data_IF_275741258235
#
_entry.id   IF_275741258235
#
_cell.length_a   1.000
_cell.length_b   1.000
_cell.length_c   1.000
_cell.angle_alpha   90.00
_cell.angle_beta   90.00
_cell.angle_gamma   90.00
#
_symmetry.space_group_name_H-M   'P 1'
#
loop_
_entity.id
_entity.type
_entity.pdbx_description
1 polymer ?
#
# COMPACT_ATOMS: atom_id res chain seq x y z
N UNK A 1 -2.10 -22.60 25.67
CA UNK A 1 -3.18 -22.65 25.16
C UNK A 1 -3.66 -22.52 23.67
N UNK A 2 -4.65 -22.67 22.98
CA UNK A 2 -4.29 -22.57 21.77
C UNK A 2 -4.20 -21.00 21.34
N UNK A 3 -3.48 -20.29 20.44
CA UNK A 3 -2.68 -18.86 20.31
C UNK A 3 -3.58 -18.88 19.05
N UNK A 4 -5.17 -18.13 18.94
CA UNK A 4 -5.60 -17.78 18.11
C UNK A 4 -5.74 -16.03 18.59
N UNK A 5 -5.85 -15.33 17.43
CA UNK A 5 -5.77 -13.44 17.69
C UNK A 5 -7.35 -13.02 17.16
N UNK A 6 -7.24 -11.85 18.59
CA UNK A 6 -8.14 -11.81 18.52
C UNK A 6 -8.19 -10.70 17.37
N UNK A 7 -9.69 -10.46 16.70
CA UNK A 7 -10.18 -9.32 15.59
C UNK A 7 -9.43 -10.30 14.69
N UNK A 8 -9.18 -11.21 14.45
CA UNK A 8 -8.76 -11.97 13.63
C UNK A 8 -9.76 -12.86 12.54
N UNK A 9 -10.35 -13.17 11.30
CA UNK A 9 -10.85 -14.07 10.62
C UNK A 9 -10.25 -15.35 10.82
N UNK A 10 -11.00 -16.10 11.66
CA UNK A 10 -10.82 -17.70 11.90
C UNK A 10 -11.22 -18.65 10.54
N UNK A 11 -10.06 -19.00 9.61
CA UNK A 11 -10.41 -19.76 8.86
C UNK A 11 -9.50 -21.52 9.09
N UNK A 12 -9.63 -21.81 9.62
CA UNK A 12 -8.94 -23.48 9.93
C UNK A 12 -9.69 -24.64 8.99
N UNK A 13 -8.45 -25.31 8.95
CA UNK A 13 -9.10 -26.70 8.21
C UNK A 13 -8.91 -28.30 8.90
N UNK A 14 -8.26 -27.46 10.48
CA UNK A 14 -8.06 -28.73 11.53
C UNK A 14 -7.08 -29.15 10.91
N UNK A 15 -6.60 -28.76 9.85
CA UNK A 15 -4.43 -29.51 9.43
C UNK A 15 -3.90 -28.50 10.41
N UNK A 16 -2.59 -28.75 11.17
CA UNK A 16 -1.32 -27.93 11.49
C UNK A 16 -0.37 -28.86 10.54
N UNK A 17 0.99 -28.17 11.09
CA UNK A 17 2.56 -28.74 10.75
C UNK A 17 3.08 -29.63 11.99
N UNK A 18 2.17 -29.78 13.02
CA UNK A 18 2.83 -30.73 14.25
C UNK A 18 2.99 -29.53 15.56
N UNK A 19 3.29 -30.21 16.49
CA UNK A 19 3.95 -29.41 17.58
C UNK A 19 5.16 -28.80 16.73
N UNK A 20 5.66 -27.70 17.70
CA UNK A 20 7.09 -26.79 17.49
C UNK A 20 7.97 -27.44 17.80
N UNK A 21 9.64 -27.79 17.38
CA UNK A 21 10.54 -28.00 18.39
C UNK A 21 11.50 -27.49 19.01
N UNK A 22 10.37 -26.13 18.94
CA UNK A 22 11.70 -24.99 19.62
C UNK A 22 10.43 -23.84 20.16
N UNK A 23 10.25 -22.67 20.68
CA UNK A 23 9.51 -21.88 21.42
C UNK A 23 9.35 -20.36 19.41
N UNK A 24 8.50 -20.24 19.60
CA UNK A 24 8.17 -19.41 18.37
C UNK A 24 8.73 -18.08 18.52
N UNK A 25 10.20 -17.75 17.95
CA UNK A 25 10.97 -16.82 17.80
C UNK A 25 11.35 -16.36 16.56
N UNK A 26 10.85 -16.85 14.74
CA UNK A 26 10.44 -16.38 13.73
C UNK A 26 9.29 -15.81 12.99
N UNK A 27 9.27 -15.08 12.51
CA UNK A 27 8.04 -14.81 11.31
C UNK A 27 8.74 -14.76 10.12
N UNK A 28 8.17 -15.61 9.40
CA UNK A 28 8.31 -16.00 7.86
C UNK A 28 7.58 -15.32 6.97
N UNK A 29 8.09 -14.60 6.17
CA UNK A 29 7.07 -13.52 5.29
C UNK A 29 6.85 -14.88 3.38
N UNK A 30 5.65 -14.76 2.92
CA UNK A 30 5.21 -15.11 1.61
C UNK A 30 4.70 -14.18 0.72
N UNK A 31 4.42 -14.42 -0.36
CA UNK A 31 3.99 -13.67 -1.45
C UNK A 31 2.96 -15.26 -2.56
N UNK A 32 1.74 -15.45 -2.28
CA UNK A 32 0.84 -15.96 -2.60
C UNK A 32 0.53 -16.29 -4.03
N UNK A 33 1.62 -15.71 -4.69
CA UNK A 33 1.58 -15.87 -6.15
C UNK A 33 -0.16 -15.53 -6.60
N UNK A 34 -1.15 -14.71 -6.04
CA UNK A 34 -2.65 -14.75 -6.62
C UNK A 34 -3.08 -13.39 -6.09
N UNK A 35 -4.23 -13.49 -6.75
CA UNK A 35 -5.01 -11.86 -6.64
C UNK A 35 -6.47 -11.94 -5.60
N UNK A 36 -6.24 -12.83 -4.52
CA UNK A 36 -7.35 -13.76 -3.82
C UNK A 36 -6.77 -14.63 -2.70
N UNK A 37 -7.73 -14.73 -1.83
CA UNK A 37 -7.22 -16.09 -0.77
C UNK A 37 -7.34 -17.35 -1.17
N UNK A 38 -6.17 -17.86 -1.77
CA UNK A 38 -5.47 -19.15 -1.78
C UNK A 38 -6.81 -20.16 -0.59
N UNK A 39 -7.38 -21.36 -1.43
CA UNK A 39 -7.41 -22.53 -0.91
C UNK A 39 -6.60 -23.57 0.02
N UNK A 40 -5.38 -23.38 -0.45
CA UNK A 40 -4.40 -23.96 0.30
C UNK A 40 -4.34 -25.46 0.22
N UNK A 41 -5.28 -25.97 -1.03
CA UNK A 41 -5.54 -27.43 -1.03
C UNK A 41 -6.52 -28.01 0.37
N UNK A 42 -7.18 -27.31 0.50
CA UNK A 42 -8.05 -27.51 2.13
C UNK A 42 -7.22 -27.65 3.50
N UNK A 43 -6.39 -26.73 3.03
CA UNK A 43 -5.22 -26.24 4.53
C UNK A 43 -3.81 -27.53 4.38
N UNK A 44 -3.46 -28.09 3.41
CA UNK A 44 -2.45 -29.40 3.20
C UNK A 44 -1.47 -28.35 3.16
N UNK A 45 -1.38 -27.26 2.52
CA UNK A 45 -0.26 -26.18 2.55
C UNK A 45 -0.58 -24.67 3.13
N UNK A 46 -1.16 -24.47 4.27
CA UNK A 46 -1.27 -23.56 4.88
C UNK A 46 -0.53 -22.86 5.55
N UNK A 47 -0.33 -21.56 5.50
CA UNK A 47 0.29 -20.74 6.67
C UNK A 47 -0.57 -20.57 8.08
N UNK A 48 0.38 -19.87 8.84
CA UNK A 48 -0.32 -19.53 9.96
C UNK A 48 -1.52 -18.45 10.28
N UNK A 49 -0.95 -17.70 9.05
CA UNK A 49 -1.97 -16.48 8.23
C UNK A 49 -1.27 -15.78 7.09
N UNK A 50 -2.98 -15.32 6.45
CA UNK A 50 -3.11 -14.41 5.14
C UNK A 50 -3.74 -13.67 5.46
N UNK A 51 -2.62 -12.31 4.73
CA UNK A 51 -3.35 -11.23 4.56
C UNK A 51 -3.42 -10.77 3.51
N UNK A 52 -4.42 -9.80 3.10
CA UNK A 52 -5.05 -8.34 2.09
C UNK A 52 -4.48 -7.60 2.36
N UNK A 53 -3.25 -7.01 1.67
CA UNK A 53 -2.85 -5.67 2.06
C UNK A 53 -3.68 -4.49 1.54
N UNK A 54 -5.18 -4.93 0.24
CA UNK A 54 -5.73 -3.61 -0.08
C UNK A 54 -6.55 -3.52 0.34
N UNK A 55 -7.48 -4.98 1.24
CA UNK A 55 -8.65 -4.30 2.35
C UNK A 55 -8.07 -4.71 3.77
N UNK A 56 -7.12 -5.12 4.39
CA UNK A 56 -6.80 -5.59 5.54
C UNK A 56 -7.28 -6.78 5.80
N UNK A 57 -8.00 -7.65 5.18
CA UNK A 57 -8.82 -8.58 5.73
C UNK A 57 -7.09 -9.77 6.29
N UNK A 58 -7.34 -10.18 7.67
CA UNK A 58 -6.75 -11.20 7.89
C UNK A 58 -7.22 -12.72 8.03
N UNK A 59 -7.05 -13.64 7.46
CA UNK A 59 -6.98 -15.13 8.06
C UNK A 59 -6.48 -15.53 8.46
N UNK A 60 -6.55 -16.42 9.86
CA UNK A 60 -5.84 -17.00 10.37
C UNK A 60 -6.41 -18.60 10.38
N UNK A 61 -5.18 -19.38 9.61
CA UNK A 61 -5.45 -20.80 9.61
C UNK A 61 -4.85 -21.78 10.57
N UNK A 62 -4.16 -21.59 11.81
CA UNK A 62 -3.40 -22.79 12.37
C UNK A 62 -3.37 -21.78 13.72
N UNK A 63 -3.47 -22.41 14.78
CA UNK A 63 -3.53 -21.35 16.09
C UNK A 63 -1.21 -21.90 16.52
N UNK A 64 -1.12 -20.06 17.32
CA UNK A 64 0.59 -20.03 16.99
C UNK A 64 1.40 -20.91 18.17
N UNK A 65 0.36 -21.61 18.85
CA UNK A 65 0.91 -22.59 19.44
C UNK A 65 1.50 -24.33 18.89
N UNK A 66 0.94 -24.41 17.47
CA UNK A 66 1.31 -25.46 16.21
C UNK A 66 2.10 -24.88 15.21
N UNK A 67 2.91 -25.74 14.63
CA UNK A 67 3.70 -25.20 13.71
C UNK A 67 2.44 -25.22 11.90
N UNK A 68 2.60 -24.01 11.37
CA UNK A 68 1.97 -24.58 9.92
C UNK A 68 2.96 -25.10 8.77
N UNK A 69 2.50 -25.37 7.58
CA UNK A 69 2.47 -25.98 6.79
C UNK A 69 3.01 -25.55 4.91
N UNK A 70 3.30 -24.17 5.20
CA UNK A 70 3.81 -23.64 4.05
C UNK A 70 5.18 -23.52 3.71
N UNK A 71 6.41 -23.74 4.57
CA UNK A 71 7.40 -24.40 4.00
C UNK A 71 7.84 -25.96 4.09
N UNK A 72 8.54 -26.11 3.09
CA UNK A 72 9.13 -27.50 3.10
C UNK A 72 10.06 -28.10 4.43
N UNK A 73 9.85 -28.84 4.95
CA UNK A 73 11.23 -29.85 5.95
C UNK A 73 11.71 -31.09 4.98
N UNK A 74 12.85 -31.04 4.92
CA UNK A 74 13.81 -32.05 4.36
C UNK A 74 14.10 -32.93 5.78
N UNK A 75 14.16 -34.27 5.49
CA UNK A 75 14.61 -35.07 6.07
C UNK A 75 16.14 -34.92 6.85
N UNK A 76 15.90 -35.06 8.00
CA UNK A 76 17.58 -34.75 8.33
C UNK A 76 17.80 -33.24 8.78
N UNK A 77 17.04 -32.70 7.80
CA UNK A 77 16.95 -31.02 7.73
C UNK A 77 16.21 -30.54 9.47
N UNK A 78 16.45 -29.28 9.42
CA UNK A 78 15.54 -28.37 10.87
C UNK A 78 14.49 -28.48 10.79
N UNK A 79 13.59 -28.86 10.41
CA UNK A 79 12.13 -28.97 10.08
C UNK A 79 11.62 -27.54 10.09
N UNK A 80 11.97 -26.99 8.74
CA UNK A 80 11.59 -25.33 8.45
C UNK A 80 10.48 -24.93 9.38
N UNK A 81 9.18 -25.43 9.32
CA UNK A 81 7.73 -25.38 10.17
C UNK A 81 7.69 -25.35 11.10
N UNK A 82 8.45 -26.48 12.30
CA UNK A 82 8.51 -26.45 12.91
C UNK A 82 9.51 -25.89 13.93
N UNK A 83 10.71 -25.62 13.82
CA UNK A 83 11.70 -24.93 14.20
C UNK A 83 10.95 -23.04 14.79
N UNK A 84 10.12 -23.10 15.60
CA UNK A 84 9.64 -21.60 15.77
C UNK A 84 8.76 -20.64 14.91
N UNK A 85 8.67 -21.34 14.02
CA UNK A 85 8.06 -20.33 12.52
C UNK A 85 6.99 -20.40 12.53
N UNK A 86 6.03 -18.83 12.89
CA UNK A 86 4.90 -18.47 12.35
C UNK A 86 4.90 -17.86 10.71
N UNK A 87 4.12 -18.40 10.05
CA UNK A 87 4.17 -18.09 8.50
C UNK A 87 2.77 -17.40 8.31
N UNK A 88 3.35 -16.21 7.34
CA UNK A 88 2.91 -15.31 6.71
C UNK A 88 2.37 -15.22 5.12
N UNK A 89 1.44 -15.40 4.81
CA UNK A 89 1.23 -15.03 3.02
C UNK A 89 0.39 -13.87 2.65
N UNK A 90 1.24 -12.72 1.93
CA UNK A 90 0.41 -11.95 1.29
C UNK A 90 0.25 -12.38 0.22
N UNK A 91 -1.30 -11.32 -0.22
CA UNK A 91 -2.28 -12.01 -1.18
C UNK A 91 -1.37 -10.58 -2.55
N UNK A 92 -1.25 -11.32 -3.70
CA UNK A 92 -0.16 -10.60 -4.51
C UNK A 92 0.82 -11.79 -4.73
N UNK A 93 1.90 -10.84 -5.77
CA UNK A 93 3.18 -11.69 -6.06
C UNK A 93 4.41 -10.71 -6.11
N UNK A 94 5.51 -11.62 -5.95
CA UNK A 94 7.10 -10.98 -5.73
C UNK A 94 7.37 -10.58 -7.26
N UNK A 95 6.95 -11.62 -8.39
CA UNK A 95 7.30 -11.28 -9.62
C UNK A 95 6.87 -10.05 -10.55
N UNK A 96 7.14 -9.24 -11.20
CA UNK A 96 6.61 -7.47 -11.27
C UNK A 96 6.24 -8.42 -13.14
N UNK A 97 6.59 -9.73 -13.77
CA UNK A 97 5.83 -10.09 -14.94
C UNK A 97 4.76 -10.61 -14.40
N UNK A 98 4.66 -11.33 -13.72
CA UNK A 98 3.43 -12.56 -13.29
C UNK A 98 2.63 -11.49 -12.79
N UNK A 99 2.87 -10.64 -11.83
CA UNK A 99 1.79 -9.83 -11.25
C UNK A 99 0.86 -8.91 -12.52
N UNK A 100 1.84 -7.90 -13.41
CA UNK A 100 1.21 -7.42 -14.65
C UNK A 100 0.49 -8.44 -15.24
N UNK A 101 0.89 -9.56 -15.74
CA UNK A 101 0.32 -10.42 -16.84
C UNK A 101 -1.11 -10.82 -16.26
N UNK A 102 -1.18 -11.16 -14.90
CA UNK A 102 -2.41 -11.62 -13.85
C UNK A 102 -3.20 -10.64 -13.30
N UNK A 103 -3.18 -8.95 -13.67
CA UNK A 103 -3.63 -7.95 -12.93
C UNK A 103 -3.39 -7.82 -11.01
N UNK A 104 -2.34 -8.74 -10.38
CA UNK A 104 -1.92 -9.29 -9.30
C UNK A 104 -1.28 -8.04 -8.45
N UNK A 105 -1.88 -7.98 -7.16
CA UNK A 105 -0.66 -6.57 -6.80
C UNK A 105 0.88 -6.89 -6.78
N UNK A 106 1.69 -6.32 -7.01
CA UNK A 106 3.07 -6.17 -6.94
C UNK A 106 3.26 -6.06 -5.45
N UNK A 107 3.76 -6.88 -4.13
CA UNK A 107 4.06 -6.66 -3.05
C UNK A 107 5.13 -5.88 -3.12
N UNK A 108 5.96 -6.67 -3.42
CA UNK A 108 7.17 -5.03 -2.85
C UNK A 108 7.00 -3.79 -3.10
N UNK A 109 6.05 -3.28 -4.16
CA UNK A 109 5.84 -2.34 -4.34
C UNK A 109 4.75 -1.58 -3.86
N UNK A 110 4.15 -2.19 -2.20
CA UNK A 110 3.28 -2.01 -1.37
C UNK A 110 3.12 -0.50 -1.24
N UNK A 111 2.21 0.29 -0.79
CA UNK A 111 2.18 1.69 -0.35
C UNK A 111 1.85 1.94 1.22
N UNK A 112 2.02 2.84 1.87
CA UNK A 112 2.39 3.01 2.92
C UNK A 112 1.11 2.70 4.04
N UNK A 113 0.56 2.32 3.56
CA UNK A 113 -0.80 2.02 4.31
C UNK A 113 -1.11 0.61 4.53
N UNK A 114 -0.38 -0.03 3.10
CA UNK A 114 -0.63 -1.42 2.82
C UNK A 114 0.66 -2.05 3.71
N UNK A 115 1.73 -1.30 3.70
CA UNK A 115 3.28 -1.54 5.05
C UNK A 115 2.42 -1.33 6.15
N UNK A 116 1.73 -0.66 6.53
CA UNK A 116 1.13 -0.48 8.06
C UNK A 116 0.52 -0.90 8.42
N UNK A 117 -0.94 -1.62 7.55
CA UNK A 117 -1.45 -2.89 7.45
C UNK A 117 -0.43 -4.25 7.51
N UNK A 118 0.30 -4.69 7.27
CA UNK A 118 1.51 -5.77 7.42
C UNK A 118 2.01 -5.56 8.80
N UNK A 119 2.60 -4.49 9.13
CA UNK A 119 2.95 -4.04 10.15
C UNK A 119 2.26 -4.44 11.67
N UNK A 120 0.98 -3.91 11.69
CA UNK A 120 0.02 -3.91 12.28
C UNK A 120 0.03 -5.79 12.70
N UNK A 121 -0.14 -6.81 11.54
CA UNK A 121 -0.27 -7.95 11.94
C UNK A 121 0.88 -8.34 12.25
N UNK A 122 2.19 -8.06 12.35
CA UNK A 122 3.92 -8.68 12.79
C UNK A 122 3.39 -8.03 14.13
N UNK A 123 2.94 -6.29 14.59
CA UNK A 123 2.69 -6.18 16.21
C UNK A 123 1.75 -7.33 16.72
N UNK A 124 0.74 -7.81 16.69
CA UNK A 124 -0.24 -7.96 17.23
C UNK A 124 0.55 -10.06 17.41
N UNK A 125 1.09 -10.33 16.52
CA UNK A 125 1.93 -11.73 16.71
C UNK A 125 3.26 -11.22 17.53
N UNK A 126 4.38 -10.10 17.81
CA UNK A 126 5.08 -9.67 18.44
C UNK A 126 4.29 -9.95 19.73
N UNK A 127 3.31 -9.07 20.17
CA UNK A 127 2.54 -8.90 21.25
C UNK A 127 1.92 -10.31 21.99
N UNK A 128 1.53 -11.47 20.86
CA UNK A 128 1.28 -12.77 21.62
C UNK A 128 2.81 -13.69 22.01
N UNK A 129 3.88 -13.61 20.99
CA UNK A 129 4.86 -14.12 20.89
C UNK A 129 6.03 -13.79 21.50
N UNK A 130 6.35 -12.99 21.69
CA UNK A 130 7.57 -11.93 21.53
C UNK A 130 8.92 -12.25 20.60
N UNK A 131 8.55 -12.57 19.61
CA UNK A 131 9.48 -12.69 18.44
C UNK A 131 9.83 -10.93 17.80
N UNK A 132 10.83 -10.80 18.02
CA UNK A 132 11.62 -9.53 17.81
C UNK A 132 10.83 -9.13 16.21
N UNK A 133 10.35 -7.70 16.79
CA UNK A 133 9.94 -7.03 15.33
C UNK A 133 11.36 -6.70 14.41
N UNK A 134 12.05 -7.33 14.21
CA UNK A 134 13.41 -6.64 13.23
C UNK A 134 13.77 -7.96 12.33
N UNK A 135 14.68 -7.24 10.85
CA UNK A 135 15.06 -7.84 10.33
C UNK A 135 16.77 -7.56 9.99
N UNK A 136 17.61 -8.54 9.87
CA UNK A 136 19.16 -8.59 9.77
C UNK A 136 19.39 -9.08 8.16
N UNK A 137 18.72 -9.51 7.78
CA UNK A 137 18.89 -10.42 6.32
C UNK A 137 18.73 -9.58 5.23
N UNK A 138 19.57 -9.58 4.22
CA UNK A 138 19.35 -9.18 2.65
C UNK A 138 17.95 -9.90 1.87
N UNK A 139 16.89 -9.00 1.98
CA UNK A 139 16.09 -9.29 0.85
C UNK A 139 16.41 -9.29 -0.60
N UNK A 140 16.14 -10.00 -1.42
CA UNK A 140 16.93 -9.99 -2.54
C UNK A 140 15.23 -10.25 -3.44
N UNK A 141 15.78 -8.75 -4.98
CA UNK A 141 14.50 -9.08 -5.66
C UNK A 141 14.22 -10.47 -6.51
N UNK A 142 12.91 -10.58 -6.44
CA UNK A 142 12.79 -11.98 -7.73
C UNK A 142 12.75 -11.39 -8.84
N UNK A 143 13.84 -12.34 -10.25
CA UNK A 143 13.91 -13.48 -9.53
C UNK A 143 15.44 -14.02 -8.88
N UNK A 144 16.02 -13.07 -8.60
CA UNK A 144 17.95 -13.29 -7.98
C UNK A 144 17.56 -13.67 -6.49
N UNK A 145 16.49 -13.80 -5.74
CA UNK A 145 16.12 -14.47 -4.40
C UNK A 145 15.75 -15.45 -4.90
N UNK A 146 14.97 -15.93 -5.80
CA UNK A 146 14.82 -17.71 -6.18
C UNK A 146 16.00 -18.63 -6.19
N UNK A 147 15.68 -19.89 -5.95
CA UNK A 147 16.59 -21.42 -5.84
C UNK A 147 17.87 -21.26 -5.00
N UNK A 148 18.69 -22.01 -4.79
CA UNK A 148 20.28 -21.85 -4.62
C UNK A 148 21.05 -20.31 -4.66
N UNK A 149 20.06 -18.91 -4.20
CA UNK A 149 20.62 -17.90 -3.95
C UNK A 149 21.14 -17.70 -2.82
N UNK A 150 22.28 -16.58 -2.86
CA UNK A 150 23.12 -16.03 -1.59
C UNK A 150 22.45 -16.04 -0.86
N UNK A 151 21.22 -15.53 -0.34
CA UNK A 151 20.38 -14.99 0.86
C UNK A 151 19.84 -16.41 1.90
N UNK A 152 20.34 -17.62 0.72
CA UNK A 152 19.82 -18.74 1.57
C UNK A 152 20.70 -19.09 2.86
N UNK A 153 19.61 -19.51 3.92
CA UNK A 153 20.45 -19.63 5.26
C UNK A 153 20.81 -21.10 4.96
N UNK A 154 21.91 -21.28 6.13
CA UNK A 154 22.41 -22.80 6.18
C UNK A 154 21.28 -23.18 7.73
N UNK A 155 21.01 -24.52 8.31
CA UNK A 155 20.49 -25.17 9.26
C UNK A 155 20.74 -24.49 10.57
N UNK A 156 22.06 -24.09 10.47
CA UNK A 156 22.38 -23.72 11.57
C UNK A 156 21.97 -21.98 12.35
N UNK A 157 22.20 -21.53 10.87
CA UNK A 157 21.85 -19.66 10.99
C UNK A 157 20.28 -19.76 11.11
N UNK A 158 19.76 -20.70 10.57
CA UNK A 158 17.73 -20.74 10.45
C UNK A 158 17.77 -20.97 11.83
N UNK A 159 18.03 -22.10 12.82
CA UNK A 159 18.09 -22.26 14.36
C UNK A 159 18.25 -21.35 14.90
N UNK A 160 19.04 -20.24 14.51
CA UNK A 160 19.69 -19.16 15.81
C UNK A 160 19.00 -18.16 15.60
N UNK A 161 18.32 -17.95 13.74
CA UNK A 161 18.14 -16.65 13.70
C UNK A 161 16.36 -16.44 14.39
N UNK A 162 16.69 -14.65 14.94
CA UNK A 162 15.50 -14.89 15.65
C UNK A 162 15.22 -13.12 15.12
N UNK A 163 13.98 -13.44 14.72
CA UNK A 163 13.04 -12.14 13.66
C UNK A 163 12.22 -12.28 12.53
N UNK A 164 12.24 -11.51 11.43
CA UNK A 164 11.70 -11.30 10.32
C UNK A 164 12.00 -12.05 9.23
N UNK A 165 11.96 -13.04 8.22
CA UNK A 165 12.28 -13.66 7.22
C UNK A 165 11.65 -13.86 6.08
N UNK A 166 11.61 -13.89 5.11
CA UNK A 166 10.75 -14.17 3.53
C UNK A 166 11.60 -15.48 3.28
N UNK A 167 10.72 -16.25 2.90
CA UNK A 167 10.58 -17.79 1.95
C UNK A 167 12.09 -17.90 1.21
N UNK A 168 12.76 -16.68 0.63
CA UNK A 168 14.02 -16.97 -0.19
C UNK A 168 15.11 -16.96 1.01
N UNK A 169 15.13 -16.55 2.49
CA UNK A 169 15.87 -16.97 3.47
C UNK A 169 15.72 -18.75 4.08
N UNK A 170 14.50 -19.37 3.97
CA UNK A 170 14.51 -20.26 4.40
C UNK A 170 15.45 -21.87 3.86
N UNK A 171 15.91 -22.31 4.69
CA UNK A 171 16.89 -23.51 4.35
C UNK A 171 15.99 -24.61 3.45
N UNK A 172 16.62 -25.65 2.79
CA UNK A 172 15.65 -26.97 1.97
C UNK A 172 14.31 -26.70 1.33
N UNK A 173 14.56 -24.99 1.12
CA UNK A 173 13.65 -24.46 0.49
C UNK A 173 13.85 -23.83 -0.68
N UNK A 174 13.55 -23.56 -2.07
CA UNK A 174 13.88 -22.87 -3.11
C UNK A 174 12.92 -21.84 -3.83
N UNK A 175 11.99 -21.58 -3.18
CA UNK A 175 11.15 -20.28 -3.39
C UNK A 175 11.94 -18.87 -3.22
N UNK A 176 11.70 -18.13 -3.68
CA UNK A 176 12.43 -16.51 -3.82
C UNK A 176 11.24 -15.46 -3.38
N UNK A 177 10.02 -15.84 -2.72
CA UNK A 177 8.97 -14.79 -2.11
C UNK A 177 9.88 -14.56 -1.32
N UNK A 178 8.75 -13.65 -0.36
CA UNK A 178 7.91 -12.28 -0.83
C UNK A 178 8.40 -11.11 -1.67
N UNK A 179 10.33 -12.12 -2.52
CA UNK A 179 11.00 -10.67 -3.10
C UNK A 179 11.45 -9.68 -2.02
N UNK A 180 11.89 -8.52 -2.48
CA UNK A 180 12.83 -7.34 -2.49
C UNK A 180 11.74 -6.62 -1.61
N UNK A 181 10.86 -7.04 -0.55
CA UNK A 181 10.29 -6.28 0.40
C UNK A 181 10.36 -4.97 1.09
N UNK A 182 9.92 -3.98 0.97
CA UNK A 182 10.54 -2.70 1.73
C UNK A 182 10.54 -2.80 3.40
N UNK A 183 11.56 -3.52 3.65
CA UNK A 183 11.08 -3.37 5.19
C UNK A 183 11.43 -2.50 5.98
N UNK A 184 12.52 -1.10 5.43
CA UNK A 184 12.18 -0.47 6.31
C UNK A 184 11.12 1.01 6.51
N UNK A 185 10.10 0.56 5.54
CA UNK A 185 8.78 1.05 5.09
C UNK A 185 7.73 0.46 6.34
N UNK A 186 7.83 -0.85 6.31
CA UNK A 186 7.36 -1.46 7.10
C UNK A 186 7.87 -1.44 8.58
N UNK A 187 8.83 -1.56 8.95
CA UNK A 187 9.39 -1.92 10.88
C UNK A 187 9.89 -0.64 10.81
N UNK A 188 10.15 0.55 10.03
CA UNK A 188 10.94 1.64 10.66
C UNK A 188 12.60 1.53 10.53
N UNK A 189 13.30 2.52 10.57
CA UNK A 189 14.94 2.29 9.98
C UNK A 189 15.63 1.50 10.55
N UNK A 190 15.84 2.06 12.27
CA UNK A 190 15.93 1.17 13.16
C UNK A 190 15.90 -0.51 13.45
N UNK A 191 14.82 -1.09 12.91
CA UNK A 191 14.81 -2.48 12.88
C UNK A 191 15.11 -2.89 12.18
N UNK A 192 16.21 -2.15 11.24
CA UNK A 192 16.40 -3.56 9.80
C UNK A 192 18.15 -2.73 9.83
N UNK A 193 18.51 -4.00 9.80
CA UNK A 193 20.83 -3.75 9.92
C UNK A 193 21.02 -4.19 8.70
N UNK A 194 20.23 -4.54 7.72
CA UNK A 194 21.01 -3.86 6.40
C UNK A 194 20.07 -5.07 5.29
N UNK A 195 20.23 -4.33 3.59
CA UNK A 195 19.33 -4.93 2.85
C UNK A 195 17.85 -4.96 3.16
N UNK A 196 17.28 -4.84 1.74
CA UNK A 196 16.05 -4.15 1.40
C UNK A 196 15.45 -2.68 0.57
N UNK A 197 15.45 -2.81 -0.63
CA UNK A 197 15.43 -1.70 -1.31
C UNK A 197 15.33 -0.50 -1.12
N UNK A 198 16.44 0.40 -1.79
CA UNK A 198 16.06 1.98 -2.04
C UNK A 198 16.32 2.46 -0.49
N UNK A 199 17.48 3.31 -0.38
CA UNK A 199 17.28 4.33 0.81
C UNK A 199 16.47 5.73 0.58
N UNK A 200 15.48 5.68 1.62
CA UNK A 200 14.67 7.35 1.38
C UNK A 200 14.60 7.70 2.93
N UNK A 201 14.53 9.08 3.13
CA UNK A 201 14.51 10.06 3.78
C UNK A 201 13.42 9.52 5.13
N UNK A 202 14.20 9.67 6.74
CA UNK A 202 13.84 9.17 7.71
C UNK A 202 13.11 10.20 7.94
N UNK A 203 11.41 9.21 8.55
CA UNK A 203 10.05 10.03 8.93
C UNK A 203 10.65 9.79 10.64
N UNK A 204 11.02 10.47 11.57
CA UNK A 204 11.45 10.31 12.78
C UNK A 204 10.31 9.72 13.46
N UNK A 205 11.04 8.49 14.95
CA UNK A 205 9.83 7.66 15.33
C UNK A 205 8.59 8.63 16.03
N UNK A 206 8.78 9.81 16.00
CA UNK A 206 7.66 10.62 16.11
C UNK A 206 6.49 10.72 15.34
N UNK A 207 6.24 10.02 13.97
CA UNK A 207 5.73 9.89 13.35
C UNK A 207 4.33 8.91 13.77
N UNK A 208 3.36 9.18 13.88
CA UNK A 208 2.59 8.45 14.30
C UNK A 208 1.50 7.19 13.60
N UNK A 209 1.34 5.99 13.72
CA UNK A 209 1.00 4.73 13.01
C UNK A 209 0.11 5.25 12.78
N UNK A 210 -1.21 5.61 11.35
CA UNK A 210 -2.17 5.37 11.59
C UNK A 210 -2.75 4.00 11.51
N UNK A 211 -3.29 3.16 12.39
CA UNK A 211 -4.27 2.50 12.98
C UNK A 211 -4.66 2.30 14.47
N UNK A 212 -5.99 2.27 14.79
CA UNK A 212 -6.53 1.07 15.76
C UNK A 212 -8.02 1.09 15.86
N UNK A 213 -8.55 -0.12 15.60
CA UNK A 213 -9.83 -0.27 16.61
C UNK A 213 -9.39 -1.12 17.56
N UNK A 214 -9.41 -0.49 18.78
CA UNK A 214 -8.28 -0.93 19.88
C UNK A 214 -8.97 -2.03 20.73
N UNK A 215 -10.45 -2.51 20.79
CA UNK A 215 -10.87 -3.58 21.33
C UNK A 215 -12.03 -4.24 20.43
N UNK A 216 -12.02 -4.34 20.01
CA UNK A 216 -12.57 -5.44 18.53
C UNK A 216 -14.44 -5.73 18.96
N UNK A 217 -14.55 -4.52 18.79
CA UNK A 217 -16.25 -4.12 19.68
C UNK A 217 -17.17 -3.64 18.70
N UNK A 218 -16.19 -3.15 17.70
CA UNK A 218 -17.22 -2.83 16.63
C UNK A 218 -17.53 -1.66 16.45
N UNK A 219 -17.28 -0.50 16.95
CA UNK A 219 -17.33 0.75 17.14
C UNK A 219 -15.73 1.64 16.62
N UNK A 220 -15.83 2.43 15.31
CA UNK A 220 -16.46 2.97 14.30
C UNK A 220 -15.59 2.25 13.04
N UNK A 221 -15.95 1.67 12.07
CA UNK A 221 -15.37 1.66 11.01
C UNK A 221 -14.87 2.62 9.93
N UNK A 222 -14.11 2.52 9.05
CA UNK A 222 -13.19 3.76 8.45
C UNK A 222 -14.43 4.76 8.12
N UNK A 223 -14.91 3.50 7.13
CA UNK A 223 -16.63 4.01 6.21
C UNK A 223 -17.21 4.99 7.17
N UNK A 224 -17.53 4.38 8.65
CA UNK A 224 -18.48 5.19 9.64
C UNK A 224 -17.68 6.50 10.03
N UNK A 225 -16.22 6.48 10.25
CA UNK A 225 -15.60 7.66 10.67
C UNK A 225 -15.43 8.28 9.15
N UNK A 226 -15.64 8.03 8.14
CA UNK A 226 -15.45 9.27 6.93
C UNK A 226 -16.99 9.63 6.59
N UNK A 227 -18.23 8.74 7.47
CA UNK A 227 -20.06 9.25 7.44
C UNK A 227 -20.00 10.12 8.46
N UNK A 228 -19.74 9.56 9.77
CA UNK A 228 -19.92 10.26 10.93
C UNK A 228 -19.46 11.09 11.19
N UNK A 229 -17.93 11.42 11.22
CA UNK A 229 -16.94 12.25 11.33
C UNK A 229 -16.66 13.48 10.14
N UNK A 230 -16.59 12.74 9.01
CA UNK A 230 -15.43 13.28 7.87
C UNK A 230 -16.61 13.84 7.11
N UNK A 231 -17.82 13.45 6.82
CA UNK A 231 -19.25 13.62 6.36
C UNK A 231 -19.09 13.52 4.89
N UNK A 232 -18.74 12.31 4.73
CA UNK A 232 -18.69 11.50 3.24
C UNK A 232 -19.82 11.17 2.49
N UNK A 233 -20.63 11.33 1.61
CA UNK A 233 -21.33 10.59 1.68
C UNK A 233 -21.17 8.94 0.86
N UNK A 234 -22.25 8.17 1.15
CA UNK A 234 -22.39 6.73 1.29
C UNK A 234 -21.56 5.93 0.12
N UNK A 235 -21.23 6.68 -1.14
CA UNK A 235 -20.63 6.76 -2.14
C UNK A 235 -19.01 6.57 -2.39
N UNK A 236 -18.63 7.56 -1.49
CA UNK A 236 -17.31 8.02 -1.28
C UNK A 236 -16.43 7.83 0.17
N UNK A 237 -17.69 7.27 1.25
CA UNK A 237 -17.17 6.49 2.08
C UNK A 237 -16.78 5.01 1.40
N UNK A 238 -15.48 5.21 1.05
CA UNK A 238 -15.01 3.30 0.76
C UNK A 238 -14.50 2.57 1.70
N UNK A 239 -14.24 2.84 2.89
CA UNK A 239 -13.53 2.25 4.10
C UNK A 239 -12.27 1.71 3.76
N UNK A 240 -11.67 2.86 2.96
CA UNK A 240 -10.37 3.06 2.40
C UNK A 240 -9.37 4.55 2.83
N UNK A 241 -9.02 4.18 4.35
CA UNK A 241 -7.87 5.16 4.89
C UNK A 241 -7.03 5.36 4.10
N UNK A 242 -7.50 6.65 3.17
CA UNK A 242 -6.43 6.98 1.97
C UNK A 242 -5.90 8.65 2.26
N UNK A 243 -5.50 8.96 1.50
CA UNK A 243 -4.38 10.18 1.86
C UNK A 243 -5.67 11.69 1.90
N UNK A 244 -7.01 11.32 1.24
CA UNK A 244 -7.90 12.27 1.51
C UNK A 244 -8.50 12.15 2.65
N UNK A 245 -8.59 10.76 3.42
CA UNK A 245 -9.48 10.52 4.42
C UNK A 245 -8.54 10.98 5.61
N UNK A 246 -6.86 11.06 5.58
CA UNK A 246 -5.96 11.28 6.28
C UNK A 246 -5.76 13.06 6.50
N UNK A 247 -6.10 13.48 5.89
CA UNK A 247 -6.10 15.17 5.27
C UNK A 247 -7.40 15.49 6.27
N UNK A 248 -8.68 15.08 5.72
CA UNK A 248 -10.17 15.53 6.48
C UNK A 248 -9.93 14.61 7.70
N UNK A 249 -9.07 13.87 8.01
CA UNK A 249 -8.86 13.87 10.06
C UNK A 249 -8.00 14.56 10.56
N UNK A 250 -7.08 14.51 10.10
CA UNK A 250 -6.10 15.98 10.54
C UNK A 250 -7.17 16.91 10.34
N UNK A 251 -7.92 17.68 9.89
CA UNK A 251 -8.91 19.13 9.81
C UNK A 251 -9.92 18.87 11.15
N UNK A 252 -10.10 17.32 11.10
CA UNK A 252 -11.36 17.39 12.00
C UNK A 252 -10.53 17.33 13.70
N UNK A 253 -9.32 17.03 13.24
CA UNK A 253 -8.41 17.11 14.89
C UNK A 253 -7.96 18.40 15.20
N UNK A 254 -7.74 19.14 14.08
CA UNK A 254 -7.33 20.39 14.45
C UNK A 254 -8.64 21.53 15.02
N UNK A 255 -9.82 20.81 14.36
CA UNK A 255 -11.27 21.73 14.88
C UNK A 255 -11.31 21.12 16.50
N UNK A 256 -11.12 20.00 16.46
CA UNK A 256 -10.99 19.03 18.23
C UNK A 256 -10.25 19.90 19.07
N UNK A 257 -8.95 20.26 18.10
CA UNK A 257 -8.22 21.20 19.21
C UNK A 257 -7.02 20.10 20.08
N UNK A 258 -6.68 18.87 19.05
CA UNK A 258 -5.82 18.02 19.53
C UNK A 258 -4.66 18.10 18.31
N UNK A 259 -4.23 16.88 18.59
CA UNK A 259 -2.88 16.84 17.73
C UNK A 259 -3.47 16.55 16.00
N UNK A 260 -2.92 17.22 15.10
CA UNK A 260 -3.21 16.77 13.52
C UNK A 260 -2.35 15.84 13.31
N UNK A 261 -2.22 14.85 13.76
CA UNK A 261 -1.41 14.23 12.94
C UNK A 261 -1.82 12.86 12.17
N UNK A 262 -3.28 12.96 11.79
CA UNK A 262 -4.47 11.89 11.02
C UNK A 262 -4.48 11.05 10.84
N UNK A 263 -4.55 10.73 12.91
CA UNK A 263 -4.37 9.30 13.47
C UNK A 263 -5.93 9.55 14.01
N UNK A 264 -6.46 8.18 14.49
CA UNK A 264 -8.44 8.56 14.83
C UNK A 264 -7.74 7.22 15.99
N UNK A 265 -6.62 7.79 16.82
CA UNK A 265 -6.12 7.12 18.18
C UNK A 265 -7.23 7.75 19.25
N UNK A 266 -7.25 7.48 20.68
CA UNK A 266 -7.71 7.68 21.84
C UNK A 266 -8.07 8.68 21.96
N UNK A 267 -6.90 9.57 21.94
CA UNK A 267 -6.86 11.20 22.04
C UNK A 267 -8.33 11.97 21.23
N UNK A 268 -7.92 11.12 19.74
CA UNK A 268 -8.96 12.10 18.99
C UNK A 268 -10.38 11.46 19.05
N UNK A 269 -10.52 10.21 19.33
CA UNK A 269 -11.90 9.78 19.69
C UNK A 269 -12.69 10.04 20.94
N UNK A 270 -11.80 10.70 21.99
CA UNK A 270 -11.78 10.75 23.76
C UNK A 270 -12.64 12.89 22.93
N UNK A 271 -11.54 13.29 22.46
CA UNK A 271 -11.99 14.56 22.04
C UNK A 271 -13.13 14.57 21.18
N UNK A 272 -13.30 13.91 20.54
CA UNK A 272 -14.53 13.84 19.67
C UNK A 272 -15.92 13.31 19.94
N UNK A 273 -15.95 12.57 21.25
CA UNK A 273 -16.99 12.10 21.81
C UNK A 273 -17.46 13.39 22.73
N UNK A 274 -16.26 13.65 23.69
CA UNK A 274 -16.42 15.00 24.10
C UNK A 274 -16.83 16.14 23.85
N UNK A 275 -16.79 16.53 22.69
CA UNK A 275 -17.33 17.84 21.80
C UNK A 275 -18.63 17.22 21.18
N UNK A 276 -19.53 16.25 21.77
CA UNK A 276 -20.52 15.92 20.88
C UNK A 276 -20.73 15.03 19.63
N UNK A 277 -19.51 14.47 19.14
CA UNK A 277 -18.89 13.87 17.79
C UNK A 277 -19.64 14.92 16.43
N UNK A 278 -18.54 15.91 16.74
CA UNK A 278 -19.38 17.01 15.74
C UNK A 278 -18.75 16.25 14.20
N UNK A 279 -19.40 16.42 12.98
CA UNK A 279 -18.52 16.78 11.88
C UNK A 279 -17.47 17.79 11.52
N UNK A 280 -16.38 17.31 10.85
CA UNK A 280 -16.01 17.91 10.24
C UNK A 280 -16.29 19.10 9.64
N UNK A 281 -16.25 19.60 9.52
CA UNK A 281 -16.64 21.33 9.24
C UNK A 281 -15.96 22.00 8.40
N UNK A 282 -16.38 21.27 7.05
CA UNK A 282 -15.34 21.53 5.72
C UNK A 282 -15.46 23.05 5.75
N UNK A 283 -14.57 23.85 5.66
CA UNK A 283 -14.84 25.32 5.75
C UNK A 283 -15.47 25.42 4.11
N UNK A 284 -16.84 25.99 3.61
CA UNK A 284 -17.74 26.58 3.09
C UNK A 284 -16.72 27.83 3.49
N UNK A 285 -15.75 27.75 2.72
CA UNK A 285 -14.54 29.30 2.24
C UNK A 285 -15.96 29.48 1.54
N UNK A 286 -15.93 30.81 0.77
CA UNK A 286 -17.15 31.35 0.24
C UNK A 286 -17.54 30.75 -1.04
N UNK A 287 -18.47 30.61 -1.51
CA UNK A 287 -18.95 30.56 -2.66
C UNK A 287 -18.08 31.45 -3.80
N UNK A 288 -17.51 30.50 -4.65
CA UNK A 288 -16.14 31.53 -5.27
C UNK A 288 -16.51 32.68 -6.27
N UNK A 289 -15.73 33.98 -5.27
CA UNK A 289 -16.22 35.56 -5.84
C UNK A 289 -16.25 35.41 -6.88
N UNK A 290 -17.10 35.19 -8.24
CA UNK A 290 -16.75 35.09 -9.61
C UNK A 290 -15.04 35.56 -10.13
N UNK A 291 -14.37 34.81 -10.62
CA UNK A 291 -12.98 34.49 -10.69
C UNK A 291 -12.40 35.63 -11.33
N UNK A 292 -12.17 36.89 -10.90
CA UNK A 292 -10.82 37.63 -12.00
C UNK A 292 -9.56 37.38 -12.33
N UNK A 293 -9.05 36.96 -13.25
CA UNK A 293 -7.43 36.50 -13.75
C UNK A 293 -8.21 35.88 -14.98
N UNK A 294 -7.48 35.94 -15.82
CA UNK A 294 -7.23 34.85 -17.34
C UNK A 294 -6.16 33.35 -16.81
N UNK A 295 -6.61 32.14 -17.19
CA UNK A 295 -5.74 31.23 -16.94
C UNK A 295 -4.47 31.42 -18.05
N UNK A 296 -3.54 30.81 -17.21
CA UNK A 296 -2.24 30.83 -17.88
C UNK A 296 -1.67 30.61 -19.52
N UNK A 297 -0.88 31.35 -19.82
CA UNK A 297 -0.81 31.00 -21.44
C UNK A 297 0.29 29.91 -21.80
N UNK A 298 0.33 29.41 -22.73
CA UNK A 298 -0.40 29.06 -23.63
C UNK A 298 -1.88 27.92 -23.24
N UNK A 299 -2.99 28.33 -23.45
CA UNK A 299 -4.23 27.47 -23.54
C UNK A 299 -3.87 26.64 -24.36
N UNK A 300 -4.94 25.23 -24.71
CA UNK A 300 -4.73 24.55 -25.44
C UNK A 300 -6.14 23.93 -25.53
N UNK A 301 -7.14 23.67 -26.20
CA UNK A 301 -8.06 22.68 -26.85
C UNK A 301 -8.07 21.32 -26.17
N UNK A 302 -8.62 20.47 -26.03
CA UNK A 302 -8.54 18.83 -25.45
C UNK A 302 -8.28 18.54 -27.14
N UNK A 303 -7.19 18.07 -27.23
CA UNK A 303 -6.96 17.48 -28.16
C UNK A 303 -7.64 16.31 -28.92
N UNK A 304 -7.87 14.84 -28.39
CA UNK A 304 -8.55 14.02 -29.09
C UNK A 304 -9.91 14.16 -28.75
N UNK A 305 -10.62 13.24 -29.85
CA UNK A 305 -11.94 13.32 -29.78
C UNK A 305 -12.81 12.57 -28.39
N UNK A 306 -14.33 13.13 -28.30
CA UNK A 306 -15.27 13.18 -27.19
C UNK A 306 -15.32 11.22 -26.81
N UNK A 307 -14.53 11.41 -25.26
CA UNK A 307 -14.15 10.16 -24.69
C UNK A 307 -12.85 9.52 -24.64
N UNK A 308 -11.76 9.81 -25.19
CA UNK A 308 -10.50 9.58 -25.08
C UNK A 308 -10.13 10.11 -23.73
N UNK A 309 -8.88 9.85 -23.60
CA UNK A 309 -8.04 10.40 -22.30
C UNK A 309 -6.58 9.99 -21.93
N UNK A 310 -6.30 11.02 -21.20
CA UNK A 310 -4.56 10.90 -21.08
C UNK A 310 -4.56 9.09 -19.80
N UNK A 311 -4.08 8.20 -20.38
CA UNK A 311 -4.37 7.28 -19.38
C UNK A 311 -3.08 6.39 -19.92
N UNK A 312 -3.16 4.28 -19.27
CA UNK A 312 -2.22 3.53 -19.21
C UNK A 312 -2.05 3.24 -20.78
N UNK A 313 -1.24 2.90 -20.76
CA UNK A 313 -0.24 2.42 -22.41
C UNK A 313 -1.10 0.97 -22.60
N UNK A 314 -1.29 0.34 -21.53
CA UNK A 314 -2.26 -0.90 -22.03
C UNK A 314 -3.61 -0.84 -22.08
N UNK A 315 -4.38 0.38 -22.21
CA UNK A 315 -5.37 1.18 -22.10
C UNK A 315 -6.25 0.62 -23.87
N UNK A 316 -7.51 0.53 -23.76
CA UNK A 316 -8.17 0.89 -25.44
C UNK A 316 -7.59 1.72 -25.97
N UNK A 317 -7.96 1.68 -27.11
CA UNK A 317 -7.58 2.87 -28.54
C UNK A 317 -7.98 4.19 -27.84
N UNK A 318 -8.61 4.59 -27.21
CA UNK A 318 -8.73 5.96 -26.80
C UNK A 318 -8.20 6.32 -25.55
N UNK A 319 -7.05 5.51 -25.22
CA UNK A 319 -6.13 5.66 -23.62
C UNK A 319 -4.94 6.46 -24.42
N UNK A 320 -4.29 7.50 -24.60
CA UNK A 320 -3.32 8.15 -24.98
C UNK A 320 -2.46 7.86 -23.83
N UNK A 321 -0.84 7.02 -23.87
CA UNK A 321 0.45 6.83 -22.89
C UNK A 321 1.17 7.76 -22.99
N UNK A 322 1.35 8.14 -24.48
CA UNK A 322 2.48 9.18 -24.94
C UNK A 322 3.60 7.78 -25.77
N UNK A 323 3.67 6.65 -25.42
CA UNK A 323 4.42 5.30 -25.91
C UNK A 323 4.09 5.32 -27.83
N UNK A 324 3.07 5.73 -28.35
CA UNK A 324 3.25 5.50 -29.91
C UNK A 324 3.24 6.79 -30.38
N UNK A 325 4.37 6.88 -31.14
CA UNK A 325 4.74 7.78 -32.36
C UNK A 325 3.36 7.54 -33.77
N UNK A 326 2.77 7.08 -33.63
CA UNK A 326 1.55 6.24 -34.88
C UNK A 326 1.05 7.53 -35.56
N UNK A 327 0.43 8.38 -34.21
CA UNK A 327 -0.70 9.71 -35.01
C UNK A 327 -0.50 10.93 -34.44
N UNK A 328 -0.57 12.02 -35.23
CA UNK A 328 -0.45 13.61 -34.66
C UNK A 328 -2.14 13.36 -34.26
N UNK A 329 -2.30 14.45 -33.37
CA UNK A 329 -3.55 15.24 -32.63
C UNK A 329 -3.28 16.43 -32.86
N UNK A 330 -4.02 17.05 -33.20
CA UNK A 330 -3.77 18.80 -33.81
C UNK A 330 -2.46 19.23 -34.17
N UNK A 331 -1.56 18.36 -34.83
CA UNK A 331 -0.74 18.88 -35.40
C UNK A 331 0.62 17.80 -34.30
N UNK A 332 0.13 17.75 -33.71
CA UNK A 332 1.32 17.07 -32.38
C UNK A 332 1.16 15.43 -31.96
N UNK A 333 2.25 14.33 -31.31
CA UNK A 333 1.89 13.33 -31.20
C UNK A 333 1.75 13.65 -29.52
N UNK A 334 1.31 12.28 -29.11
CA UNK A 334 0.65 11.98 -27.63
C UNK A 334 1.60 12.04 -26.68
N UNK A 335 3.02 12.01 -26.86
CA UNK A 335 4.00 12.62 -26.15
C UNK A 335 3.94 13.83 -26.03
N UNK A 336 3.96 14.71 -26.88
CA UNK A 336 3.74 16.05 -26.65
C UNK A 336 2.61 17.03 -26.22
N UNK A 337 1.34 16.06 -26.46
CA UNK A 337 0.51 16.00 -25.59
C UNK A 337 0.01 15.78 -24.19
N UNK A 338 0.77 14.60 -23.55
CA UNK A 338 1.33 14.42 -22.57
C UNK A 338 2.46 15.45 -21.49
N UNK A 339 3.01 16.00 -22.58
CA UNK A 339 3.90 17.62 -21.80
C UNK A 339 2.99 18.50 -21.58
N UNK A 340 2.17 18.94 -22.14
CA UNK A 340 1.29 20.15 -21.90
C UNK A 340 0.70 20.40 -20.75
N UNK A 341 -0.05 18.98 -20.48
CA UNK A 341 -1.06 19.01 -18.75
C UNK A 341 -0.31 19.40 -17.56
N UNK A 342 1.35 18.43 -17.22
CA UNK A 342 1.51 19.02 -16.46
C UNK A 342 2.58 20.01 -16.93
N UNK A 343 2.82 20.62 -17.79
CA UNK A 343 3.82 22.02 -18.02
C UNK A 343 2.55 22.98 -17.26
N UNK A 344 1.10 22.96 -17.58
CA UNK A 344 0.09 23.81 -17.57
C UNK A 344 0.02 24.11 -16.25
N UNK A 345 0.31 22.68 -15.21
CA UNK A 345 0.38 22.61 -13.67
C UNK A 345 1.12 23.29 -13.38
N UNK A 346 2.50 23.58 -13.43
CA UNK A 346 3.29 24.16 -13.43
C UNK A 346 3.40 25.46 -13.43
N UNK A 347 2.88 26.10 -14.68
CA UNK A 347 2.12 27.28 -14.77
C UNK A 347 1.21 28.00 -13.39
N UNK A 348 0.48 26.98 -13.20
CA UNK A 348 -0.31 27.16 -12.13
C UNK A 348 0.03 26.96 -10.56
N UNK A 349 1.61 26.72 -10.56
CA UNK A 349 2.09 26.94 -8.84
C UNK A 349 2.41 25.32 -8.72
N UNK A 350 2.29 24.35 -9.35
CA UNK A 350 2.25 23.17 -9.10
C UNK A 350 4.13 22.35 -9.18
N UNK A 351 3.92 22.14 -8.17
CA UNK A 351 5.12 21.46 -8.20
C UNK A 351 5.84 20.30 -8.78
N UNK A 352 6.44 20.32 -9.88
CA UNK A 352 6.62 18.84 -10.95
C UNK A 352 7.81 19.26 -11.67
N UNK A 353 8.16 18.00 -11.94
CA UNK A 353 9.78 17.91 -12.54
C UNK A 353 10.34 17.01 -11.46
N UNK A 354 11.93 16.78 -12.59
CA UNK A 354 12.80 15.70 -11.46
C UNK A 354 13.28 16.14 -10.30
N UNK A 355 12.99 15.28 -9.24
CA UNK A 355 13.30 16.14 -7.56
C UNK A 355 12.24 16.81 -7.32
N UNK A 356 11.06 17.22 -7.98
CA UNK A 356 9.84 17.82 -7.25
C UNK A 356 8.87 16.96 -6.69
N UNK A 357 7.56 17.61 -6.26
CA UNK A 357 6.43 16.60 -5.54
C UNK A 357 5.79 15.42 -6.64
N UNK A 358 6.07 16.17 -8.15
CA UNK A 358 5.35 15.33 -8.88
C UNK A 358 6.00 14.96 -10.14
N UNK A 359 5.94 13.64 -10.48
CA UNK A 359 6.85 13.26 -12.04
C UNK A 359 8.61 13.68 -10.98
N UNK A 360 8.86 13.03 -9.95
CA UNK A 360 9.77 13.10 -9.21
C UNK A 360 11.04 12.47 -9.91
N UNK A 361 10.74 11.14 -10.26
CA UNK A 361 11.86 10.64 -11.24
C UNK A 361 12.31 10.45 -12.94
N UNK A 362 10.83 10.52 -13.43
CA UNK A 362 11.25 10.80 -14.71
C UNK A 362 10.83 12.37 -15.39
N UNK A 363 10.51 13.00 -14.42
CA UNK A 363 10.38 14.57 -15.02
C UNK A 363 8.98 14.52 -15.89
N UNK A 364 9.02 15.24 -16.39
CA UNK A 364 7.68 15.90 -17.31
C UNK A 364 8.26 15.14 -18.98
N UNK A 365 8.57 13.59 -18.89
CA UNK A 365 8.85 12.63 -20.45
C UNK A 365 7.87 12.49 -20.76
N UNK A 366 6.80 12.79 -21.09
CA UNK A 366 5.65 12.59 -21.84
C UNK A 366 5.06 11.43 -22.03
N UNK A 367 5.11 10.44 -20.65
CA UNK A 367 4.58 8.96 -20.76
C UNK A 367 3.42 8.94 -19.68
N UNK A 368 2.71 7.88 -19.76
CA UNK A 368 1.84 7.94 -18.80
C UNK A 368 2.78 6.81 -17.77
N UNK A 369 2.45 6.97 -16.99
CA UNK A 369 2.81 5.84 -15.79
C UNK A 369 2.15 6.38 -14.38
N UNK A 370 2.93 5.60 -13.47
CA UNK A 370 2.29 6.02 -12.09
C UNK A 370 2.55 6.91 -11.30
N UNK A 371 3.63 7.63 -11.45
CA UNK A 371 3.85 9.40 -11.41
C UNK A 371 3.07 10.41 -11.82
N UNK A 372 2.29 10.03 -13.16
CA UNK A 372 1.53 10.53 -13.82
C UNK A 372 0.12 10.38 -13.29
N UNK A 373 0.01 9.26 -13.57
CA UNK A 373 -1.81 9.01 -12.76
C UNK A 373 -1.69 9.14 -11.23
N UNK A 374 -0.68 9.46 -10.34
CA UNK A 374 -0.60 10.38 -9.24
C UNK A 374 -0.70 11.68 -9.29
N UNK A 375 -0.09 12.51 -10.57
CA UNK A 375 -0.14 13.76 -10.49
C UNK A 375 -1.76 13.60 -11.00
N UNK A 376 -2.17 13.43 -12.05
CA UNK A 376 -3.68 13.33 -12.52
C UNK A 376 -4.82 13.27 -11.42
N UNK A 377 -4.62 12.62 -10.26
CA UNK A 377 -5.22 12.28 -9.28
C UNK A 377 -5.27 13.15 -8.42
N UNK A 378 -4.27 13.61 -7.69
CA UNK A 378 -4.14 15.10 -7.11
C UNK A 378 -4.69 16.23 -7.61
N UNK A 379 -4.43 16.46 -9.00
CA UNK A 379 -5.02 17.33 -9.99
C UNK A 379 -6.90 17.05 -9.66
N UNK A 380 -7.41 16.04 -10.03
CA UNK A 380 -8.85 15.59 -9.99
C UNK A 380 -9.41 16.08 -8.52
N UNK A 381 -8.39 15.80 -7.37
CA UNK A 381 -8.94 15.90 -6.21
C UNK A 381 -8.82 17.46 -5.39
N UNK A 382 -7.98 18.25 -6.28
CA UNK A 382 -7.94 19.73 -5.88
C UNK A 382 -9.10 20.72 -6.35
N UNK A 383 -9.80 19.99 -7.71
CA UNK A 383 -10.86 20.35 -9.00
C UNK A 383 -11.89 19.93 -7.99
N UNK A 384 -11.93 18.73 -7.56
CA UNK A 384 -13.22 18.06 -6.76
C UNK A 384 -13.55 17.62 -8.02
N UNK A 385 -12.99 17.01 -8.76
CA UNK A 385 -13.53 16.25 -9.93
C UNK A 385 -13.70 14.73 -9.85
N UNK A 386 -14.34 13.76 -10.50
CA UNK A 386 -14.25 12.58 -10.44
C UNK A 386 -12.57 12.18 -10.42
N UNK A 387 -12.62 11.54 -9.58
CA UNK A 387 -11.18 10.51 -9.09
C UNK A 387 -10.66 9.30 -9.83
N UNK A 388 -10.73 9.68 -11.18
CA UNK A 388 -9.86 8.80 -12.38
C UNK A 388 -8.59 7.85 -12.71
N UNK A 389 -7.62 8.99 -12.10
CA UNK A 389 -6.45 8.76 -12.73
C UNK A 389 -6.41 9.24 -13.86
N UNK A 390 -7.12 9.54 -15.20
CA UNK A 390 -7.45 9.64 -16.31
C UNK A 390 -7.70 11.03 -16.70
N UNK A 391 -6.82 11.58 -17.43
CA UNK A 391 -6.68 13.10 -17.81
C UNK A 391 -7.44 13.11 -19.42
N UNK A 392 -8.96 12.82 -18.37
CA UNK A 392 -10.15 13.48 -19.57
C UNK A 392 -10.54 14.86 -19.89
N UNK A 393 -11.43 15.14 -20.87
CA UNK A 393 -11.81 16.49 -21.01
C UNK A 393 -12.36 17.56 -19.65
N UNK A 394 -12.73 16.91 -18.71
CA UNK A 394 -12.70 17.85 -17.35
C UNK A 394 -11.20 18.55 -17.04
N UNK A 395 -10.67 17.28 -16.88
CA UNK A 395 -9.16 17.69 -16.18
C UNK A 395 -8.72 18.55 -17.39
N UNK A 396 -8.19 18.77 -18.88
CA UNK A 396 -7.83 19.12 -19.25
C UNK A 396 -9.02 20.78 -19.41
N UNK A 397 -9.99 20.85 -19.32
CA UNK A 397 -10.51 22.07 -18.87
C UNK A 397 -10.63 23.00 -17.81
N UNK A 398 -9.99 21.86 -16.57
CA UNK A 398 -9.69 22.66 -15.56
C UNK A 398 -8.37 23.37 -15.76
N UNK A 399 -7.37 22.78 -16.28
CA UNK A 399 -5.97 22.92 -16.46
C UNK A 399 -6.03 24.07 -17.42
N UNK A 400 -6.89 24.01 -18.16
CA UNK A 400 -6.25 25.11 -19.43
C UNK A 400 -7.15 26.33 -19.62
N UNK A 401 -8.24 26.02 -19.10
CA UNK A 401 -9.75 27.25 -19.44
C UNK A 401 -9.72 28.05 -18.35
N UNK A 402 -9.82 27.35 -16.93
CA UNK A 402 -10.22 28.14 -15.40
C UNK A 402 -9.32 28.95 -15.13
N UNK A 403 -9.39 30.18 -14.66
CA UNK A 403 -8.62 30.89 -14.09
C UNK A 403 -7.71 30.72 -12.76
N UNK A 404 -6.68 31.54 -12.51
CA UNK A 404 -6.12 30.81 -11.49
C UNK A 404 -6.84 31.73 -10.21
N UNK A 405 -7.21 31.38 -9.46
CA UNK A 405 -7.75 32.34 -8.05
C UNK A 405 -7.07 32.39 -7.02
#
# INVERSE_FOLDING_TARGET
>A
MATWLTGVKRQSWGRDGGSFTTSPDKILLHSTETGSFPSYGGGASAPHFTIDLRNGEVRQHSPMNRAARALRNAAGGVQTNRDGTIQIEIIGSCDTSFASKYGYPYVPDMSDAMASRLKWLLEKIHKATGIPLKTSVTWKKYPSSYGNSSVRMSNSEWTRYKGILGHQHAPENTHGDPGDLPMKRILGADAVKGGGGSDYTVVGPDAPLGLYDKDGDGRTRVEDWQKDALGYSGKAADGYFGSDTEDDTKALQRQLGVTDDGLVGDDTLDAWEKAGKPKLEKDTKPKPSKPSGNAPGPGYDFPWPKGHYIGPKDGPDRSHSGFYKNKKWSGKYDEEWLKALPEQLIRRGWSIGKGKTYLSKFGNDGHYGSEYAALIRAFQNTQGLAVDELGGREVWDEAFNRPVT
#
